data_IF_893961563358
#
_entry.id   IF_893961563358
#
_cell.length_a   1.000
_cell.length_b   1.000
_cell.length_c   1.000
_cell.angle_alpha   90.00
_cell.angle_beta   90.00
_cell.angle_gamma   90.00
#
_symmetry.space_group_name_H-M   'P 1'
#
loop_
_entity.id
_entity.type
_entity.pdbx_description
1 polymer ?
#
# COMPACT_ATOMS: atom_id res chain seq x y z
N UNK A 1 13.01 41.62 34.27
CA UNK A 1 12.04 42.11 33.76
C UNK A 1 11.41 41.79 32.19
N UNK A 2 10.44 41.67 32.40
CA UNK A 2 9.25 40.48 31.38
C UNK A 2 9.64 41.86 30.34
N UNK A 3 10.17 40.38 29.37
CA UNK A 3 10.32 40.97 27.76
C UNK A 3 8.91 40.79 27.23
N UNK A 4 8.96 42.13 26.86
CA UNK A 4 7.59 42.99 25.83
C UNK A 4 7.61 42.36 24.58
N UNK A 5 6.16 41.68 24.60
CA UNK A 5 6.03 40.81 23.42
C UNK A 5 6.19 42.05 22.17
N UNK A 6 6.08 41.10 20.73
CA UNK A 6 6.08 42.46 19.50
C UNK A 6 4.56 43.60 19.53
N UNK A 7 3.61 42.49 20.11
CA UNK A 7 2.49 43.34 19.18
C UNK A 7 1.81 43.90 20.42
N UNK A 8 2.47 44.07 21.92
CA UNK A 8 2.31 44.35 23.27
C UNK A 8 2.19 45.98 23.09
N UNK A 9 1.12 46.61 24.17
CA UNK A 9 1.30 48.30 24.00
C UNK A 9 2.79 48.57 24.07
N UNK A 10 3.17 49.76 23.50
CA UNK A 10 4.41 50.36 23.69
C UNK A 10 4.59 50.99 25.38
N UNK A 11 6.02 50.95 25.54
CA UNK A 11 6.14 51.40 27.11
C UNK A 11 6.10 53.04 27.38
N UNK A 12 5.98 53.58 25.88
CA UNK A 12 6.24 54.88 26.12
C UNK A 12 5.21 55.59 25.91
N UNK A 13 3.90 54.60 26.29
CA UNK A 13 2.68 55.64 26.97
C UNK A 13 1.93 55.43 25.34
N UNK A 14 1.99 55.62 24.32
CA UNK A 14 1.77 56.18 23.27
C UNK A 14 0.38 55.04 22.52
N UNK A 15 -0.09 54.28 23.24
CA UNK A 15 -1.04 53.19 22.73
C UNK A 15 -0.57 52.42 21.34
N UNK A 16 0.26 52.69 20.71
CA UNK A 16 0.74 52.04 20.03
C UNK A 16 1.50 50.72 20.00
N UNK A 17 1.18 49.41 19.15
CA UNK A 17 1.96 48.08 19.06
C UNK A 17 3.38 48.69 19.33
N UNK A 18 4.05 47.75 19.68
CA UNK A 18 5.72 47.96 20.67
C UNK A 18 6.39 47.69 19.25
N UNK A 19 6.30 47.23 18.13
CA UNK A 19 6.98 46.68 17.13
C UNK A 19 6.81 47.57 15.61
N UNK A 20 5.43 48.80 16.00
CA UNK A 20 5.75 49.94 15.24
C UNK A 20 5.79 50.93 16.08
N UNK A 21 6.45 50.62 17.18
CA UNK A 21 6.89 52.12 17.58
C UNK A 21 8.84 51.86 18.32
N UNK A 22 8.57 51.69 19.31
CA UNK A 22 10.33 51.33 19.49
C UNK A 22 10.98 50.38 19.88
N UNK A 23 10.36 49.28 18.97
CA UNK A 23 11.23 47.97 18.77
C UNK A 23 12.23 48.15 17.41
N UNK A 24 12.44 48.96 16.71
CA UNK A 24 13.51 48.98 15.95
C UNK A 24 14.79 49.84 16.22
N UNK A 25 14.64 51.08 17.87
CA UNK A 25 15.30 51.90 18.48
C UNK A 25 15.90 51.21 19.43
N UNK A 26 15.43 49.88 20.07
CA UNK A 26 15.91 49.21 21.06
C UNK A 26 16.88 48.35 20.36
N UNK A 27 16.36 47.63 19.64
CA UNK A 27 17.09 46.89 18.45
C UNK A 27 18.41 47.82 17.82
N UNK A 28 18.51 48.82 18.27
CA UNK A 28 19.70 49.45 17.47
C UNK A 28 20.67 50.04 18.75
N UNK A 29 20.40 49.98 19.69
CA UNK A 29 21.10 50.42 20.79
C UNK A 29 21.46 49.09 21.84
N UNK A 30 20.98 47.93 21.11
CA UNK A 30 21.53 46.28 22.03
C UNK A 30 22.95 46.08 21.81
N UNK A 31 24.35 46.38 22.31
CA UNK A 31 25.33 46.50 22.12
C UNK A 31 25.37 45.10 21.46
N UNK A 32 26.09 44.83 20.72
CA UNK A 32 26.44 43.45 19.96
C UNK A 32 27.71 42.99 21.00
N UNK A 33 27.35 41.95 21.95
CA UNK A 33 28.21 41.52 22.66
C UNK A 33 29.79 40.64 21.88
N UNK A 34 30.43 41.38 21.57
CA UNK A 34 31.78 41.04 21.54
C UNK A 34 32.26 40.56 22.48
N UNK A 35 32.51 39.54 23.06
CA UNK A 35 33.22 39.63 24.55
C UNK A 35 33.60 37.97 24.24
N UNK A 36 34.27 37.53 23.57
CA UNK A 36 34.98 36.33 23.48
C UNK A 36 36.65 36.20 23.64
N UNK A 37 37.39 35.77 24.35
CA UNK A 37 38.61 36.01 24.91
C UNK A 37 39.85 36.29 23.58
N UNK A 38 40.15 37.40 23.35
CA UNK A 38 41.32 38.03 22.37
C UNK A 38 42.12 37.54 22.69
N UNK A 39 42.53 36.18 22.42
CA UNK A 39 44.42 36.13 22.21
C UNK A 39 44.10 34.31 21.62
N UNK A 40 43.35 34.08 20.95
CA UNK A 40 43.41 32.78 20.65
C UNK A 40 43.57 33.12 18.72
N UNK A 41 44.56 32.60 18.44
CA UNK A 41 44.70 32.65 16.79
C UNK A 41 43.33 32.21 15.96
N UNK A 42 43.55 32.85 15.09
CA UNK A 42 42.23 33.24 14.01
C UNK A 42 42.27 31.53 13.50
N UNK A 43 41.00 30.99 13.63
CA UNK A 43 40.35 29.16 13.88
C UNK A 43 41.43 29.18 12.19
N UNK A 44 42.58 28.28 11.87
CA UNK A 44 43.23 27.63 10.92
C UNK A 44 41.93 27.65 9.66
N UNK A 45 42.60 27.63 8.75
CA UNK A 45 41.47 27.40 7.51
C UNK A 45 40.84 26.42 7.20
N UNK A 46 39.83 25.88 7.50
CA UNK A 46 39.30 24.47 7.80
C UNK A 46 39.68 24.15 6.54
N UNK A 47 39.98 22.61 7.28
CA UNK A 47 40.87 22.10 6.41
C UNK A 47 40.06 21.75 5.13
N UNK A 48 40.95 20.87 4.07
CA UNK A 48 39.88 20.79 2.89
C UNK A 48 39.43 19.55 3.22
N UNK A 49 37.77 19.83 2.91
CA UNK A 49 36.97 19.05 3.35
C UNK A 49 37.49 17.70 2.91
N UNK A 50 38.00 17.13 1.19
CA UNK A 50 38.62 16.60 0.89
C UNK A 50 39.59 15.52 1.45
N UNK A 51 40.00 16.22 2.29
CA UNK A 51 41.06 15.72 3.18
C UNK A 51 40.53 14.83 4.46
N UNK A 52 39.26 15.23 4.79
CA UNK A 52 38.60 14.62 5.96
C UNK A 52 38.75 13.19 5.81
N UNK A 53 38.00 12.69 5.11
CA UNK A 53 38.69 11.27 4.61
C UNK A 53 39.64 11.03 5.57
N UNK A 54 40.51 10.47 4.86
CA UNK A 54 41.87 10.46 5.07
C UNK A 54 42.56 10.87 6.33
N UNK A 55 41.59 11.67 6.88
CA UNK A 55 42.30 12.08 8.38
C UNK A 55 41.39 11.25 9.25
N UNK A 56 40.18 11.09 9.18
CA UNK A 56 39.30 10.36 9.82
C UNK A 56 39.81 8.83 9.83
N UNK A 57 40.24 8.52 8.46
CA UNK A 57 40.63 7.14 8.99
C UNK A 57 42.23 6.80 9.03
N UNK A 58 42.88 7.83 9.51
CA UNK A 58 44.26 8.00 10.27
C UNK A 58 43.95 8.06 11.91
N UNK A 59 43.03 8.81 12.30
CA UNK A 59 42.99 8.58 13.44
C UNK A 59 41.69 7.40 13.92
N UNK A 60 40.94 6.70 13.16
CA UNK A 60 40.57 5.68 13.73
C UNK A 60 41.42 4.30 13.41
N UNK A 61 42.59 4.26 13.04
CA UNK A 61 43.26 3.38 13.26
C UNK A 61 44.77 3.67 14.21
N UNK A 62 44.83 4.92 14.12
CA UNK A 62 46.51 5.52 14.78
C UNK A 62 46.51 6.12 15.74
N UNK A 63 44.51 6.95 16.14
CA UNK A 63 44.50 7.65 17.14
C UNK A 63 44.63 6.78 18.41
N UNK A 64 43.94 7.60 19.92
CA UNK A 64 44.17 7.38 20.99
C UNK A 64 43.03 6.02 21.24
N UNK A 65 43.56 4.91 22.28
CA UNK A 65 42.28 3.84 21.88
C UNK A 65 41.00 3.87 22.27
N UNK A 66 41.09 5.21 23.50
CA UNK A 66 39.24 5.72 23.48
C UNK A 66 39.14 6.37 22.46
N UNK A 67 39.44 7.11 21.55
CA UNK A 67 39.27 7.81 20.72
C UNK A 67 38.48 6.77 19.16
N UNK A 68 39.10 5.48 19.25
CA UNK A 68 39.41 4.81 17.80
C UNK A 68 38.11 4.42 17.77
N UNK A 69 37.45 4.02 18.60
CA UNK A 69 36.41 3.45 18.32
C UNK A 69 34.98 4.38 17.77
N UNK A 70 35.43 5.66 18.54
CA UNK A 70 34.14 6.81 18.11
C UNK A 70 34.33 7.59 17.04
N UNK A 71 35.97 7.38 16.46
CA UNK A 71 36.06 7.56 14.87
C UNK A 71 36.07 5.93 14.16
N UNK A 72 35.45 5.14 13.93
CA UNK A 72 35.07 3.94 14.09
C UNK A 72 33.71 3.95 13.33
N UNK A 73 32.96 4.06 14.21
CA UNK A 73 31.75 4.33 14.09
C UNK A 73 31.35 5.60 13.39
N UNK A 74 32.21 7.23 13.38
CA UNK A 74 32.01 8.07 12.99
C UNK A 74 31.51 7.68 11.22
N UNK A 75 33.19 7.04 11.00
CA UNK A 75 33.86 6.62 9.75
C UNK A 75 32.11 5.41 9.17
N UNK A 76 31.85 4.90 9.91
CA UNK A 76 30.49 3.87 9.57
C UNK A 76 29.60 4.66 9.54
N UNK A 77 29.51 5.60 9.75
CA UNK A 77 27.77 6.26 9.61
C UNK A 77 28.15 7.05 8.50
N UNK A 78 28.87 7.63 8.53
CA UNK A 78 29.70 8.75 6.90
C UNK A 78 30.05 8.11 5.83
N UNK A 79 30.57 6.83 6.26
CA UNK A 79 31.10 6.05 5.02
C UNK A 79 30.86 6.66 3.71
N UNK A 80 29.52 6.33 3.23
CA UNK A 80 29.31 6.96 1.91
C UNK A 80 29.12 8.26 1.79
N UNK A 81 28.74 9.06 2.62
CA UNK A 81 29.02 10.74 2.42
C UNK A 81 30.41 10.88 2.06
N UNK A 82 31.43 10.48 2.84
CA UNK A 82 32.83 10.43 2.72
C UNK A 82 33.06 10.13 1.48
N UNK A 83 32.75 8.97 1.05
CA UNK A 83 33.16 8.16 -0.17
C UNK A 83 32.86 9.40 -1.53
N UNK A 84 31.61 9.63 -1.18
CA UNK A 84 30.95 10.64 -2.09
C UNK A 84 31.91 11.97 -2.70
N UNK A 85 32.10 12.61 -1.81
CA UNK A 85 33.04 13.70 -1.22
C UNK A 85 34.16 13.41 -2.16
N UNK A 86 34.89 12.13 -1.91
CA UNK A 86 36.23 12.23 -2.58
C UNK A 86 36.25 11.88 -3.79
N UNK A 87 35.18 11.31 -4.21
CA UNK A 87 34.13 11.05 -6.02
C UNK A 87 33.98 11.96 -6.47
N UNK A 88 33.64 13.32 -6.06
CA UNK A 88 32.82 13.78 -6.53
C UNK A 88 33.65 14.26 -7.72
N UNK A 89 34.66 14.67 -8.18
CA UNK A 89 35.19 15.04 -9.59
C UNK A 89 34.74 13.75 -10.01
N UNK A 90 35.03 12.17 -10.10
CA UNK A 90 34.86 11.85 -10.72
C UNK A 90 33.45 11.37 -11.32
N UNK A 91 32.58 11.44 -10.25
CA UNK A 91 30.87 11.36 -10.61
C UNK A 91 30.70 12.53 -11.58
N UNK A 92 30.86 13.97 -10.98
CA UNK A 92 30.87 15.20 -12.33
C UNK A 92 31.71 15.05 -13.36
N UNK A 93 32.60 14.31 -13.69
CA UNK A 93 33.00 13.83 -15.25
C UNK A 93 32.11 12.85 -15.96
N UNK A 94 32.07 12.11 -15.56
CA UNK A 94 31.15 10.53 -15.53
C UNK A 94 29.33 10.99 -15.71
N UNK A 95 29.19 12.52 -15.37
CA UNK A 95 27.66 13.11 -15.90
C UNK A 95 28.02 13.80 -17.08
N UNK A 96 29.38 14.53 -17.34
CA UNK A 96 29.61 15.35 -18.66
C UNK A 96 29.68 14.47 -19.82
N UNK A 97 30.18 13.32 -19.51
CA UNK A 97 30.12 12.43 -20.41
C UNK A 97 28.71 11.81 -20.90
N UNK A 98 27.73 11.60 -19.98
CA UNK A 98 26.74 11.20 -20.30
C UNK A 98 25.89 12.28 -21.39
N UNK A 99 26.17 13.29 -21.15
CA UNK A 99 25.31 14.37 -22.01
C UNK A 99 25.75 14.32 -23.54
N UNK A 100 26.94 13.16 -24.09
CA UNK A 100 26.76 13.07 -25.30
C UNK A 100 26.04 11.76 -25.94
N UNK A 101 25.60 11.34 -25.00
CA UNK A 101 24.40 10.44 -24.98
C UNK A 101 23.47 10.79 -25.08
N UNK A 102 22.95 12.12 -24.24
CA UNK A 102 21.61 12.06 -24.31
C UNK A 102 20.27 11.65 -25.21
N UNK A 103 20.81 12.20 -26.69
CA UNK A 103 19.67 11.45 -27.66
C UNK A 103 19.15 10.72 -27.20
N UNK A 104 19.81 9.10 -27.51
CA UNK A 104 19.87 8.14 -26.76
C UNK A 104 19.19 7.73 -25.80
N UNK A 105 19.05 8.12 -24.84
CA UNK A 105 18.11 8.15 -23.45
C UNK A 105 16.82 8.88 -23.40
N UNK A 106 16.76 10.39 -24.50
CA UNK A 106 15.38 10.93 -24.27
C UNK A 106 14.69 9.92 -25.14
N UNK A 107 15.44 9.15 -26.34
CA UNK A 107 14.39 8.22 -27.27
C UNK A 107 14.17 7.09 -26.15
N UNK A 108 14.87 6.76 -25.19
CA UNK A 108 14.51 5.38 -24.17
C UNK A 108 13.15 5.89 -23.54
N UNK A 109 13.20 7.51 -22.97
CA UNK A 109 12.20 7.79 -22.22
C UNK A 109 10.94 7.96 -23.15
N UNK A 110 10.98 7.83 -24.25
CA UNK A 110 9.67 7.66 -25.05
C UNK A 110 9.31 6.42 -25.22
N UNK A 111 10.50 5.75 -24.93
CA UNK A 111 9.59 4.01 -25.02
C UNK A 111 9.33 3.36 -23.61
N UNK A 112 8.41 3.85 -22.96
CA UNK A 112 8.02 3.05 -21.49
C UNK A 112 8.27 2.01 -21.42
N UNK A 113 7.83 1.10 -22.30
CA UNK A 113 8.45 -0.43 -21.94
C UNK A 113 9.05 -0.65 -21.90
N UNK A 114 10.39 -0.19 -22.53
CA UNK A 114 11.72 -0.26 -22.37
C UNK A 114 12.44 -0.27 -21.25
N UNK A 115 12.14 1.12 -21.20
CA UNK A 115 12.83 1.81 -20.13
C UNK A 115 12.87 1.42 -18.64
N UNK A 116 11.03 0.67 -18.56
CA UNK A 116 10.43 -0.25 -17.19
C UNK A 116 11.70 -1.32 -16.95
N UNK A 117 11.70 -2.39 -18.39
CA UNK A 117 12.23 -2.76 -18.24
C UNK A 117 14.37 -3.30 -18.19
N UNK A 118 14.72 -1.61 -18.79
CA UNK A 118 16.20 -1.81 -18.24
C UNK A 118 16.06 -1.48 -17.13
N UNK A 119 15.26 -0.71 -16.56
CA UNK A 119 15.53 -0.04 -14.94
C UNK A 119 15.00 -1.35 -14.13
N UNK A 120 14.21 -2.54 -14.16
CA UNK A 120 14.18 -3.60 -13.45
C UNK A 120 15.61 -4.54 -13.45
N UNK A 121 16.09 -4.63 -15.23
CA UNK A 121 17.26 -4.98 -14.82
C UNK A 121 18.25 -5.00 -14.27
N UNK A 122 18.68 -3.46 -14.37
CA UNK A 122 20.05 -2.60 -13.78
C UNK A 122 19.55 -2.72 -12.17
N UNK A 123 18.44 -2.79 -11.25
CA UNK A 123 18.58 -2.62 -9.99
C UNK A 123 18.33 -3.59 -9.47
N UNK A 124 17.75 -4.94 -10.16
CA UNK A 124 18.19 -6.14 -9.70
C UNK A 124 19.84 -6.85 -9.72
N UNK A 125 20.84 -5.96 -10.37
CA UNK A 125 22.07 -6.25 -9.84
C UNK A 125 22.33 -5.98 -8.25
N UNK A 126 23.46 -6.72 -8.23
CA UNK A 126 24.05 -7.20 -6.99
C UNK A 126 24.85 -6.53 -6.23
N UNK A 127 25.16 -5.47 -7.11
CA UNK A 127 25.50 -3.94 -6.88
C UNK A 127 24.48 -3.17 -5.67
N UNK A 128 23.76 -3.29 -6.33
CA UNK A 128 22.42 -2.36 -5.07
C UNK A 128 21.79 -3.42 -4.06
N UNK A 129 22.10 -4.39 -4.15
CA UNK A 129 21.80 -4.71 -2.89
C UNK A 129 21.98 -4.49 -1.56
N UNK A 130 22.65 -3.94 -1.18
CA UNK A 130 22.67 -2.98 0.17
C UNK A 130 21.68 -2.23 0.45
N UNK A 131 21.30 -1.30 -0.65
CA UNK A 131 20.30 -0.92 -0.78
C UNK A 131 18.69 -1.01 -1.10
N UNK A 132 18.91 -2.68 -0.81
CA UNK A 132 17.47 -2.90 -0.71
C UNK A 132 16.72 -2.95 0.77
N UNK A 133 15.45 -2.93 0.90
CA UNK A 133 15.01 -3.02 2.54
C UNK A 133 14.69 -4.49 2.78
N UNK A 134 14.73 -3.96 4.17
CA UNK A 134 14.98 -5.58 4.69
C UNK A 134 13.56 -6.45 4.97
N UNK A 135 13.33 -7.53 4.76
CA UNK A 135 12.04 -8.53 5.25
C UNK A 135 11.64 -7.66 7.03
N UNK A 136 12.48 -7.08 7.80
CA UNK A 136 12.26 -6.73 8.69
C UNK A 136 11.69 -5.34 8.72
N UNK A 137 12.45 -4.32 8.23
CA UNK A 137 11.73 -2.96 7.73
C UNK A 137 10.73 -2.68 7.04
N UNK A 138 10.32 -4.10 6.13
CA UNK A 138 9.30 -3.97 5.54
C UNK A 138 7.72 -4.07 5.97
N UNK A 139 8.04 -5.66 7.21
CA UNK A 139 6.91 -5.56 8.09
C UNK A 139 6.81 -4.76 9.24
N UNK A 140 8.06 -3.90 9.83
CA UNK A 140 8.07 -2.63 10.49
C UNK A 140 6.86 -1.73 9.82
N UNK A 141 6.68 -1.37 8.82
CA UNK A 141 6.26 -0.39 7.96
C UNK A 141 4.69 -1.05 7.44
N UNK A 142 4.32 -2.30 7.30
CA UNK A 142 3.09 -2.64 6.96
C UNK A 142 2.44 -2.87 8.56
N UNK A 143 3.36 -2.77 9.61
CA UNK A 143 2.45 -2.85 11.11
C UNK A 143 2.09 -1.20 11.19
N UNK A 144 2.71 -0.14 10.57
CA UNK A 144 2.71 0.84 10.70
C UNK A 144 1.42 1.24 9.71
N UNK A 145 1.43 1.24 8.35
CA UNK A 145 0.00 1.55 7.58
C UNK A 145 -0.88 0.93 7.14
N UNK A 146 -0.84 -0.42 7.69
CA UNK A 146 -1.71 -1.39 7.41
C UNK A 146 -1.35 -2.37 6.26
N UNK A 147 -1.60 -3.76 6.60
CA UNK A 147 -0.91 -4.99 5.44
C UNK A 147 -2.07 -5.03 4.34
N UNK A 148 -1.76 -4.88 3.34
CA UNK A 148 -2.38 -5.03 1.29
C UNK A 148 -3.28 -6.55 1.44
N UNK A 149 -4.60 -6.01 1.25
CA UNK A 149 -5.81 -6.86 1.55
C UNK A 149 -5.21 -7.98 0.55
N UNK A 150 -5.08 -9.37 1.32
CA UNK A 150 -4.70 -10.92 0.16
C UNK A 150 -5.56 -10.58 -1.07
N UNK A 151 -6.96 -9.84 -1.28
CA UNK A 151 -7.45 -9.86 -2.31
C UNK A 151 -7.93 -8.58 -3.00
N UNK A 152 -7.07 -7.48 -2.42
CA UNK A 152 -7.40 -6.14 -2.84
C UNK A 152 -6.79 -5.89 -4.66
N UNK A 153 -8.21 -5.21 -5.07
CA UNK A 153 -8.10 -4.53 -6.48
C UNK A 153 -6.60 -3.66 -6.24
N UNK A 154 -5.76 -4.13 -7.74
CA UNK A 154 -4.33 -3.79 -7.86
C UNK A 154 -4.42 -1.80 -7.23
N UNK A 155 -5.83 -1.50 -6.87
CA UNK A 155 -5.18 -0.19 -6.76
C UNK A 155 -4.95 0.14 -5.12
N UNK A 156 -6.16 -0.47 -4.16
CA UNK A 156 -5.80 -0.30 -3.04
C UNK A 156 -4.65 -0.87 -2.50
N UNK A 157 -4.30 -2.24 -2.86
CA UNK A 157 -3.23 -2.94 -3.08
C UNK A 157 -1.65 -1.75 -3.21
N UNK A 158 -1.47 -1.34 -4.03
CA UNK A 158 -0.85 -0.49 -4.88
C UNK A 158 -0.73 0.53 -3.59
N UNK A 159 -1.87 1.32 -2.72
CA UNK A 159 -1.62 2.20 -2.15
C UNK A 159 -1.19 2.35 -1.14
N UNK A 160 -1.52 1.03 -0.41
CA UNK A 160 -0.71 0.42 1.38
C UNK A 160 0.70 -0.06 1.04
N UNK A 161 0.75 -0.50 -0.33
CA UNK A 161 2.62 -0.77 -0.52
C UNK A 161 3.46 0.79 -0.69
N UNK A 162 2.68 1.71 -1.20
CA UNK A 162 3.04 3.18 -1.52
C UNK A 162 3.41 3.86 -0.39
N UNK A 163 2.40 3.57 0.79
CA UNK A 163 2.39 4.66 2.09
C UNK A 163 3.40 3.43 2.76
N UNK A 164 3.83 2.47 2.67
CA UNK A 164 4.88 1.65 3.11
C UNK A 164 6.37 2.14 2.83
N UNK A 165 6.13 2.21 1.19
CA UNK A 165 7.50 2.82 0.66
C UNK A 165 7.58 4.51 1.04
N UNK A 166 6.60 4.95 1.26
CA UNK A 166 7.42 6.45 2.06
C UNK A 166 7.59 6.76 3.28
N UNK A 167 6.56 5.86 4.10
CA UNK A 167 7.14 5.21 5.38
C UNK A 167 8.61 5.18 5.32
N UNK A 168 9.57 4.15 4.74
CA UNK A 168 10.80 3.53 4.75
C UNK A 168 11.28 4.45 4.22
N UNK A 169 11.17 5.19 3.50
CA UNK A 169 12.10 6.07 2.39
C UNK A 169 11.31 7.68 3.14
N UNK A 170 12.40 7.92 4.16
CA UNK A 170 12.07 9.13 4.70
C UNK A 170 12.80 9.97 3.86
N UNK A 171 13.19 11.36 4.46
CA UNK A 171 14.12 12.53 3.86
C UNK A 171 15.87 11.70 3.65
N UNK A 172 16.18 11.11 5.15
CA UNK A 172 17.50 10.88 5.60
C UNK A 172 17.64 9.82 4.27
N UNK A 173 17.02 8.43 4.65
CA UNK A 173 17.18 7.88 3.57
C UNK A 173 17.41 7.61 2.52
N UNK A 174 16.45 8.62 1.84
CA UNK A 174 16.51 9.03 0.38
C UNK A 174 17.89 9.76 0.32
N UNK A 175 18.14 10.45 0.84
CA UNK A 175 19.41 11.23 0.65
C UNK A 175 20.87 9.98 0.57
N UNK A 176 20.56 9.02 1.48
CA UNK A 176 21.91 8.44 1.23
C UNK A 176 21.72 7.28 0.16
N UNK A 177 20.34 6.82 -0.15
CA UNK A 177 19.98 6.24 -1.49
C UNK A 177 20.67 6.69 -2.62
N UNK A 178 20.50 8.01 -2.67
CA UNK A 178 21.05 8.89 -4.19
C UNK A 178 22.03 8.81 -3.86
N UNK A 179 22.70 9.25 -2.87
CA UNK A 179 24.25 9.01 -2.52
C UNK A 179 25.11 7.98 -3.24
N UNK A 180 24.61 6.91 -2.63
CA UNK A 180 25.39 5.32 -3.10
C UNK A 180 24.22 5.46 -4.48
N UNK A 181 23.32 5.93 -5.05
CA UNK A 181 23.16 5.53 -6.37
C UNK A 181 24.67 6.44 -7.56
N UNK A 182 25.18 7.24 -6.93
CA UNK A 182 25.75 8.28 -7.48
C UNK A 182 27.00 7.77 -7.48
N UNK A 183 27.58 7.29 -6.47
CA UNK A 183 28.50 6.29 -6.24
C UNK A 183 29.10 5.46 -7.20
N UNK A 184 27.53 4.84 -8.14
CA UNK A 184 27.60 4.04 -9.46
C UNK A 184 27.91 4.58 -10.64
N UNK A 185 28.12 5.81 -10.68
CA UNK A 185 27.75 6.21 -11.98
C UNK A 185 29.24 6.07 -12.73
N UNK A 186 30.28 6.37 -11.82
CA UNK A 186 31.62 5.91 -12.77
C UNK A 186 32.07 4.71 -13.58
N UNK A 187 31.76 4.20 -12.69
CA UNK A 187 31.55 2.72 -13.12
C UNK A 187 30.98 2.46 -14.03
N UNK A 188 30.01 2.60 -14.00
CA UNK A 188 29.01 2.58 -15.63
C UNK A 188 29.11 2.80 -16.60
N UNK A 189 29.41 4.57 -16.53
CA UNK A 189 30.10 4.98 -17.84
C UNK A 189 31.53 4.61 -18.10
N UNK A 190 32.74 3.95 -17.13
CA UNK A 190 33.28 3.65 -18.13
C UNK A 190 33.30 2.19 -18.41
N UNK A 191 32.51 1.14 -18.33
CA UNK A 191 32.10 0.41 -18.96
C UNK A 191 31.23 0.69 -20.49
N UNK A 192 30.79 1.66 -20.57
CA UNK A 192 30.05 2.21 -21.40
C UNK A 192 28.99 1.78 -21.66
N UNK A 193 28.05 1.72 -19.81
CA UNK A 193 26.89 1.70 -19.76
C UNK A 193 26.21 2.92 -19.35
N UNK A 194 25.80 3.92 -20.55
CA UNK A 194 25.52 5.10 -20.81
C UNK A 194 23.94 5.62 -20.24
N UNK A 195 23.34 4.50 -20.80
CA UNK A 195 21.68 4.77 -20.51
C UNK A 195 21.53 4.15 -19.18
N UNK A 196 22.20 3.32 -18.72
CA UNK A 196 21.98 2.98 -17.18
C UNK A 196 22.37 4.12 -16.28
N UNK A 197 23.41 4.84 -16.85
CA UNK A 197 24.26 5.71 -16.60
C UNK A 197 23.33 6.99 -16.15
N UNK A 198 22.68 7.77 -17.03
CA UNK A 198 21.58 8.36 -17.44
C UNK A 198 20.52 7.71 -16.36
N UNK A 199 20.12 6.54 -16.39
CA UNK A 199 19.01 6.20 -15.32
C UNK A 199 19.14 6.08 -14.06
N UNK A 200 20.39 6.09 -13.58
CA UNK A 200 20.87 5.97 -11.83
C UNK A 200 21.10 7.47 -11.58
N UNK A 201 21.46 8.43 -12.80
CA UNK A 201 21.70 10.14 -12.08
C UNK A 201 20.04 10.29 -12.22
N UNK A 202 19.11 10.19 -13.04
CA UNK A 202 17.94 10.80 -12.63
C UNK A 202 17.21 10.68 -11.67
N UNK A 203 17.32 8.89 -11.39
CA UNK A 203 16.63 8.15 -10.60
C UNK A 203 17.38 8.97 -9.23
N UNK A 204 18.62 9.23 -9.19
CA UNK A 204 18.95 9.89 -7.76
C UNK A 204 18.35 11.03 -7.42
N UNK A 205 18.44 11.87 -8.52
CA UNK A 205 17.80 13.22 -8.11
C UNK A 205 16.35 13.25 -8.07
N UNK A 206 15.56 12.58 -8.73
CA UNK A 206 14.41 12.09 -8.33
C UNK A 206 13.74 11.82 -7.18
N UNK A 207 14.60 11.00 -6.54
CA UNK A 207 14.66 10.22 -5.19
C UNK A 207 14.92 11.35 -3.92
N UNK A 208 15.27 12.28 -4.58
CA UNK A 208 15.64 13.39 -3.75
C UNK A 208 14.54 14.87 -3.82
N UNK A 209 14.43 14.85 -4.62
CA UNK A 209 13.24 15.80 -5.29
C UNK A 209 11.86 15.60 -5.08
N UNK A 210 11.84 14.36 -5.56
CA UNK A 210 9.91 14.25 -4.98
C UNK A 210 9.52 13.05 -3.93
N UNK A 211 9.72 13.56 -2.80
CA UNK A 211 9.86 13.34 -1.62
C UNK A 211 8.58 12.48 -1.34
N UNK A 212 7.36 13.29 -1.18
CA UNK A 212 5.52 12.61 -1.63
C UNK A 212 5.34 11.79 -2.46
N UNK A 213 6.38 11.24 -2.97
CA UNK A 213 6.09 10.42 -4.37
C UNK A 213 7.14 9.23 -4.55
N UNK A 214 6.51 7.96 -5.00
CA UNK A 214 7.37 6.54 -5.07
C UNK A 214 8.15 6.94 -6.79
N UNK A 215 9.17 5.87 -6.50
CA UNK A 215 9.62 6.09 -8.41
C UNK A 215 10.20 4.55 -8.29
N UNK A 216 10.61 4.13 -9.70
CA UNK A 216 10.99 2.49 -9.85
C UNK A 216 11.51 2.05 -9.43
N UNK A 217 12.87 2.83 -8.91
CA UNK A 217 14.03 2.19 -8.20
C UNK A 217 13.38 1.55 -6.42
N UNK A 218 12.71 2.95 -5.61
CA UNK A 218 12.33 2.70 -4.30
C UNK A 218 11.45 1.59 -4.12
N UNK A 219 10.59 1.60 -5.75
CA UNK A 219 9.58 0.05 -5.73
C UNK A 219 10.63 -0.92 -6.05
N UNK A 220 11.56 -1.15 -6.67
CA UNK A 220 12.61 -2.18 -6.75
C UNK A 220 13.16 -2.59 -5.53
N UNK A 221 13.70 -1.55 -4.91
CA UNK A 221 14.60 -1.73 -3.42
C UNK A 221 13.49 -2.69 -2.44
N UNK A 222 12.11 -2.22 -2.59
CA UNK A 222 10.83 -2.55 -1.71
C UNK A 222 10.60 -3.83 -1.79
N UNK A 223 10.50 -3.91 -3.48
CA UNK A 223 9.94 -5.48 -3.68
C UNK A 223 10.95 -6.62 -3.24
N UNK A 224 12.25 -6.71 -3.37
CA UNK A 224 13.36 -7.55 -2.58
C UNK A 224 13.00 -7.62 -0.99
N UNK A 225 12.67 -7.05 -0.18
CA UNK A 225 12.17 -6.76 1.23
C UNK A 225 10.85 -7.45 1.43
N UNK A 226 9.86 -6.94 0.64
CA UNK A 226 8.81 -7.69 0.75
C UNK A 226 8.26 -9.43 0.52
N UNK A 227 9.33 -9.44 -1.02
CA UNK A 227 9.07 -11.16 -1.31
C UNK A 227 9.82 -11.81 0.24
N UNK A 228 11.22 -11.19 0.78
CA UNK A 228 11.94 -12.28 1.63
C UNK A 228 10.93 -12.03 2.84
N UNK A 229 9.70 -10.87 3.36
CA UNK A 229 8.54 -11.15 4.41
C UNK A 229 7.70 -12.03 3.74
N UNK A 230 7.54 -12.43 3.02
CA UNK A 230 6.17 -13.16 2.16
C UNK A 230 7.02 -14.84 2.70
N UNK A 231 7.78 -14.85 1.70
CA UNK A 231 8.44 -16.12 2.35
C UNK A 231 9.60 -16.59 3.48
N UNK A 232 9.48 -15.31 4.74
CA UNK A 232 9.39 -16.00 5.75
C UNK A 232 7.98 -15.89 6.96
N UNK A 233 7.22 -15.13 5.98
CA UNK A 233 5.35 -15.84 6.72
C UNK A 233 5.30 -16.95 5.94
N UNK A 234 5.71 -17.45 4.89
CA UNK A 234 4.74 -18.59 3.81
C UNK A 234 5.71 -19.80 4.88
N UNK A 235 7.15 -19.42 5.58
CA UNK A 235 8.27 -20.58 5.42
C UNK A 235 7.57 -21.11 7.12
N UNK A 236 7.28 -19.88 8.18
CA UNK A 236 6.40 -19.73 9.54
C UNK A 236 5.50 -20.86 9.31
N UNK A 237 4.48 -20.13 8.93
CA UNK A 237 3.17 -21.47 8.72
C UNK A 237 3.32 -22.51 8.16
N UNK A 238 4.53 -22.93 7.09
CA UNK A 238 4.58 -24.35 6.85
C UNK A 238 5.20 -24.80 7.89
N UNK A 239 5.86 -24.45 8.61
CA UNK A 239 6.73 -25.50 9.65
C UNK A 239 5.40 -25.40 10.63
N UNK A 240 4.53 -24.71 11.06
CA UNK A 240 3.28 -24.85 11.92
C UNK A 240 2.22 -26.09 11.30
N UNK A 241 1.68 -25.92 10.09
CA UNK A 241 1.46 -27.04 9.34
C UNK A 241 1.92 -28.10 9.22
N UNK A 242 3.47 -28.11 8.90
CA UNK A 242 4.16 -29.43 9.72
C UNK A 242 3.73 -29.89 10.66
N UNK A 243 3.88 -29.58 11.77
CA UNK A 243 3.75 -29.74 13.09
C UNK A 243 2.40 -30.66 13.79
N UNK A 244 1.20 -29.91 12.46
CA UNK A 244 0.00 -30.55 12.19
C UNK A 244 -0.31 -32.16 12.12
N UNK A 245 1.16 -32.53 11.34
CA UNK A 245 1.39 -33.66 10.29
C UNK A 245 0.43 -33.62 9.21
N UNK A 246 0.52 -32.00 8.70
CA UNK A 246 0.13 -31.76 6.92
C UNK A 246 1.26 -31.85 6.22
N UNK A 247 0.97 -32.31 5.11
CA UNK A 247 1.99 -32.68 3.68
C UNK A 247 1.98 -30.80 3.18
N UNK A 248 2.33 -30.35 3.41
CA UNK A 248 2.23 -29.05 3.12
C UNK A 248 2.41 -29.04 1.45
N UNK A 249 3.01 -29.65 1.25
CA UNK A 249 3.90 -29.74 -0.68
C UNK A 249 2.91 -30.56 -1.41
N UNK A 250 1.65 -31.92 -0.83
CA UNK A 250 0.81 -31.90 -0.80
C UNK A 250 -0.20 -31.63 -1.61
N UNK A 251 -0.40 -30.50 -0.57
CA UNK A 251 -1.47 -29.87 -0.25
C UNK A 251 -1.32 -28.46 -1.03
N UNK A 252 -0.28 -28.07 -1.31
CA UNK A 252 -0.13 -26.91 -2.86
C UNK A 252 0.12 -27.59 -3.88
N UNK A 253 0.18 -29.03 -4.11
CA UNK A 253 -0.41 -29.20 -5.79
C UNK A 253 -1.69 -29.64 -6.08
N UNK A 254 -2.54 -29.69 -4.99
CA UNK A 254 -3.92 -29.72 -4.81
C UNK A 254 -4.23 -28.98 -6.11
N UNK A 255 -5.55 -28.59 -6.78
CA UNK A 255 -6.16 -27.80 -6.95
C UNK A 255 -7.46 -27.12 -5.83
N UNK A 256 -7.31 -25.67 -6.16
CA UNK A 256 -8.67 -25.29 -4.82
C UNK A 256 -9.52 -26.10 -4.69
N UNK A 257 -10.40 -26.72 -5.52
CA UNK A 257 -11.29 -27.65 -5.04
C UNK A 257 -10.68 -28.67 -4.10
N UNK A 258 -9.72 -29.47 -4.27
CA UNK A 258 -9.44 -30.58 -3.87
C UNK A 258 -8.69 -29.82 -2.31
N UNK A 259 -8.25 -28.67 -2.73
CA UNK A 259 -7.81 -28.35 -0.77
C UNK A 259 -8.67 -28.25 -0.45
N UNK A 260 -9.99 -27.27 -0.69
CA UNK A 260 -11.30 -27.43 0.18
C UNK A 260 -11.60 -28.78 0.46
N UNK A 261 -11.61 -29.71 -0.04
CA UNK A 261 -12.43 -31.10 0.34
C UNK A 261 -11.64 -31.72 1.21
N UNK A 262 -9.89 -31.36 0.82
CA UNK A 262 -8.99 -32.10 2.10
C UNK A 262 -9.47 -31.55 3.14
N UNK A 263 -9.44 -30.04 3.07
CA UNK A 263 -9.87 -29.34 4.92
C UNK A 263 -10.75 -29.86 5.19
N UNK A 264 -11.78 -30.02 4.51
CA UNK A 264 -13.12 -30.29 4.68
C UNK A 264 -13.08 -31.85 5.62
N UNK A 265 -12.07 -32.81 4.76
CA UNK A 265 -12.06 -34.46 5.01
C UNK A 265 -11.01 -34.34 6.56
N UNK A 266 -10.18 -32.89 6.97
CA UNK A 266 -9.60 -32.84 7.88
C UNK A 266 -10.67 -32.01 9.36
N UNK A 267 -11.11 -31.71 9.24
CA UNK A 267 -12.51 -30.95 10.16
C UNK A 267 -13.70 -31.86 10.20
N UNK A 268 -13.87 -33.35 9.55
CA UNK A 268 -15.15 -33.90 9.79
C UNK A 268 -14.02 -35.25 10.66
N UNK A 269 -13.13 -35.36 10.89
CA UNK A 269 -12.26 -35.78 11.94
C UNK A 269 -12.88 -35.40 13.27
N UNK A 270 -13.47 -35.33 14.17
CA UNK A 270 -13.41 -34.88 15.79
C UNK A 270 -12.07 -34.71 16.88
N UNK A 271 -11.28 -35.84 16.41
CA UNK A 271 -10.10 -35.60 17.21
C UNK A 271 -8.74 -34.45 16.21
N UNK A 272 -9.39 -34.04 15.09
CA UNK A 272 -8.15 -33.53 14.35
C UNK A 272 -8.67 -32.14 14.02
N UNK A 273 -10.15 -31.77 14.33
CA UNK A 273 -10.91 -30.65 14.65
C UNK A 273 -10.69 -30.24 16.05
N UNK A 274 -10.30 -30.76 16.98
CA UNK A 274 -10.06 -30.65 18.42
C UNK A 274 -8.59 -30.31 18.46
N UNK A 275 -7.96 -31.32 17.77
CA UNK A 275 -6.15 -30.17 17.29
C UNK A 275 -6.13 -29.23 16.43
N UNK A 276 -6.82 -28.60 15.73
CA UNK A 276 -6.72 -27.56 14.66
C UNK A 276 -7.48 -26.45 15.73
N UNK A 277 -8.11 -26.33 16.47
CA UNK A 277 -8.79 -25.43 17.53
C UNK A 277 -7.87 -25.27 18.40
N UNK A 278 -7.18 -26.15 18.93
CA UNK A 278 -5.85 -26.27 20.40
C UNK A 278 -5.11 -25.53 19.52
N UNK A 279 -4.58 -26.07 18.43
CA UNK A 279 -3.33 -25.17 17.48
C UNK A 279 -3.79 -23.04 17.42
N UNK A 280 -4.99 -23.15 16.74
CA UNK A 280 -5.01 -21.75 16.89
C UNK A 280 -5.55 -21.28 18.18
N UNK A 281 -5.96 -21.74 18.97
CA UNK A 281 -5.67 -21.32 20.67
C UNK A 281 -4.04 -21.10 21.23
N UNK A 282 -3.04 -21.91 20.99
CA UNK A 282 -1.70 -21.28 20.94
C UNK A 282 -1.06 -20.89 20.28
N UNK A 283 -1.81 -20.06 19.10
CA UNK A 283 -1.14 -19.18 18.32
C UNK A 283 -2.04 -18.52 18.19
N UNK A 284 -2.19 -17.50 18.72
CA UNK A 284 -3.45 -15.99 18.84
C UNK A 284 -2.63 -15.72 17.10
N UNK A 285 -1.82 -15.22 16.77
CA UNK A 285 -1.38 -14.09 15.60
C UNK A 285 -2.05 -14.65 14.65
N UNK A 286 -1.92 -15.87 14.57
CA UNK A 286 -2.57 -17.12 13.39
C UNK A 286 -3.86 -16.88 13.29
N UNK A 287 -4.69 -16.62 14.46
CA UNK A 287 -6.29 -17.02 14.38
C UNK A 287 -6.44 -15.47 14.07
N UNK A 288 -6.28 -14.34 14.66
CA UNK A 288 -6.39 -13.12 14.58
C UNK A 288 -5.95 -12.88 13.14
N UNK A 289 -4.70 -13.12 12.36
CA UNK A 289 -4.45 -13.22 10.85
C UNK A 289 -6.05 -14.03 9.90
N UNK A 290 -6.03 -14.97 10.66
CA UNK A 290 -7.09 -16.05 9.85
C UNK A 290 -8.73 -15.25 10.13
N UNK A 291 -8.58 -14.55 11.32
CA UNK A 291 -10.04 -13.89 11.40
C UNK A 291 -10.04 -12.30 10.45
N UNK A 292 -9.39 -11.56 10.60
CA UNK A 292 -8.68 -10.45 9.55
C UNK A 292 -9.43 -10.83 8.02
N UNK A 293 -8.44 -12.10 7.43
CA UNK A 293 -8.33 -12.67 6.37
C UNK A 293 -10.25 -12.97 5.81
N UNK A 294 -10.51 -13.75 6.83
CA UNK A 294 -11.74 -14.03 6.87
C UNK A 294 -12.98 -12.55 6.69
N UNK A 295 -12.78 -11.71 7.84
CA UNK A 295 -13.39 -10.78 7.31
C UNK A 295 -13.35 -9.85 5.84
N UNK A 296 -12.08 -9.79 5.73
CA UNK A 296 -11.85 -9.05 4.01
C UNK A 296 -12.20 -9.77 3.43
N UNK A 297 -12.15 -10.92 3.36
CA UNK A 297 -12.60 -12.35 2.05
C UNK A 297 -14.49 -12.15 2.08
N UNK A 298 -14.63 -11.56 2.99
CA UNK A 298 -16.74 -11.86 3.47
C UNK A 298 -17.09 -10.57 2.61
N UNK A 299 -16.41 -9.57 3.37
CA UNK A 299 -16.68 -7.83 2.66
C UNK A 299 -16.34 -7.85 1.09
N UNK A 300 -15.04 -8.70 0.49
CA UNK A 300 -15.20 -8.19 -0.58
C UNK A 300 -15.65 -9.51 -1.88
N UNK A 301 -16.19 -10.74 -1.07
CA UNK A 301 -17.30 -11.68 -2.28
C UNK A 301 -18.36 -10.59 -2.41
N UNK A 302 -18.89 -9.97 -1.66
CA UNK A 302 -19.91 -9.39 -2.28
C UNK A 302 -19.30 -7.81 -3.47
N UNK A 303 -18.11 -8.05 -3.90
CA UNK A 303 -17.63 -6.89 -5.01
C UNK A 303 -18.45 -7.70 -6.44
N UNK A 304 -18.21 -9.67 -6.12
CA UNK A 304 -18.39 -10.05 -7.46
C UNK A 304 -19.64 -9.36 -8.00
N UNK A 305 -20.92 -9.55 -7.22
CA UNK A 305 -22.20 -8.75 -7.29
C UNK A 305 -22.05 -7.84 -8.46
N UNK A 306 -20.92 -7.06 -8.20
CA UNK A 306 -20.92 -5.47 -9.14
C UNK A 306 -19.95 -5.80 -10.38
N UNK A 307 -19.32 -6.54 -10.91
CA UNK A 307 -18.76 -6.73 -11.57
C UNK A 307 -19.78 -7.48 -13.07
N UNK A 308 -19.69 -6.50 -14.59
CA UNK A 308 -20.65 -6.55 -14.96
C UNK A 308 -20.76 -8.05 -16.11
N UNK A 309 -19.55 -8.74 -15.76
CA UNK A 309 -19.54 -9.98 -16.30
C UNK A 309 -19.86 -10.79 -15.25
N UNK A 310 -20.25 -10.73 -13.88
CA UNK A 310 -21.32 -11.43 -12.64
C UNK A 310 -22.61 -11.48 -12.94
N UNK A 311 -23.30 -10.76 -13.99
CA UNK A 311 -24.76 -10.55 -13.91
C UNK A 311 -25.22 -11.28 -14.28
N UNK A 312 -24.65 -12.68 -14.58
CA UNK A 312 -25.49 -13.81 -14.56
C UNK A 312 -25.95 -14.65 -13.16
N UNK A 313 -25.13 -14.38 -12.08
CA UNK A 313 -25.25 -14.40 -11.16
C UNK A 313 -26.73 -14.02 -10.51
N UNK A 314 -27.31 -13.34 -10.88
CA UNK A 314 -28.13 -12.19 -11.22
C UNK A 314 -29.89 -12.71 -10.06
N UNK A 315 -30.49 -12.34 -9.75
CA UNK A 315 -32.11 -13.10 -8.83
C UNK A 315 -32.91 -12.86 -10.33
N UNK A 316 -33.73 -14.22 -11.12
CA UNK A 316 -34.59 -14.39 -12.29
C UNK A 316 -35.55 -13.10 -12.07
N UNK A 317 -35.64 -12.69 -12.99
CA UNK A 317 -37.14 -11.48 -13.07
C UNK A 317 -38.41 -12.02 -12.29
N UNK A 318 -38.85 -13.13 -12.55
CA UNK A 318 -39.82 -13.76 -11.16
C UNK A 318 -39.48 -13.95 -10.11
N UNK A 319 -37.82 -14.06 -9.64
CA UNK A 319 -37.59 -14.23 -7.69
C UNK A 319 -38.26 -12.16 -7.84
N UNK A 320 -38.00 -11.55 -8.70
CA UNK A 320 -37.23 -10.11 -8.18
C UNK A 320 -38.73 -9.19 -8.25
N UNK A 321 -39.33 -10.16 -9.42
CA UNK A 321 -40.94 -9.43 -9.78
C UNK A 321 -42.15 -8.89 -8.20
N UNK A 322 -41.81 -9.77 -7.16
CA UNK A 322 -42.88 -10.03 -6.02
C UNK A 322 -42.16 -8.33 -5.10
N UNK A 323 -41.27 -7.79 -5.61
CA UNK A 323 -40.70 -7.10 -4.35
C UNK A 323 -39.94 -5.61 -5.53
N UNK A 324 -40.39 -5.64 -6.53
CA UNK A 324 -40.25 -4.27 -7.12
C UNK A 324 -41.45 -3.26 -6.64
N UNK A 325 -42.72 -3.57 -6.40
CA UNK A 325 -43.54 -2.50 -5.87
C UNK A 325 -42.87 -1.80 -4.33
N UNK A 326 -42.70 -2.47 -3.53
CA UNK A 326 -42.38 -2.27 -2.36
C UNK A 326 -41.01 -1.61 -2.55
N UNK A 327 -40.14 -2.02 -3.37
CA UNK A 327 -38.84 -1.13 -3.50
C UNK A 327 -38.88 0.11 -4.23
N UNK A 328 -39.94 0.20 -5.09
CA UNK A 328 -40.33 1.42 -5.94
C UNK A 328 -40.75 2.56 -5.54
N UNK A 329 -41.64 1.92 -4.42
CA UNK A 329 -42.52 2.77 -3.46
C UNK A 329 -41.58 3.43 -2.57
N UNK A 330 -40.57 2.81 -1.99
CA UNK A 330 -39.61 3.20 -0.82
C UNK A 330 -38.89 4.12 -1.44
N UNK A 331 -38.51 3.72 -2.80
CA UNK A 331 -37.44 4.93 -3.11
C UNK A 331 -37.76 6.15 -3.76
N UNK A 332 -39.17 5.93 -4.14
CA UNK A 332 -40.43 7.35 -4.23
C UNK A 332 -40.49 7.91 -2.87
N UNK A 333 -40.30 7.69 -1.90
CA UNK A 333 -40.86 8.31 -0.78
C UNK A 333 -39.44 8.73 -0.24
N UNK A 334 -38.34 8.47 -0.54
CA UNK A 334 -36.76 9.19 -0.60
C UNK A 334 -36.82 10.38 -1.32
N UNK A 335 -37.85 10.69 -2.67
CA UNK A 335 -37.62 11.89 -3.28
C UNK A 335 -38.83 12.87 -2.55
N UNK A 336 -38.17 14.31 -2.58
CA UNK A 336 -39.07 15.22 -2.13
C UNK A 336 -40.27 15.29 -3.37
N UNK A 337 -41.91 15.45 -2.78
CA UNK A 337 -42.34 15.77 -3.84
C UNK A 337 -42.43 16.62 -4.70
N UNK A 338 -42.31 16.22 -6.41
CA UNK A 338 -42.12 17.51 -7.15
C UNK A 338 -41.16 18.23 -7.12
N UNK A 339 -39.84 18.08 -7.32
CA UNK A 339 -38.57 17.74 -7.54
C UNK A 339 -37.78 17.11 -7.79
N UNK A 340 -37.77 16.56 -8.73
CA UNK A 340 -36.73 14.62 -8.90
C UNK A 340 -35.01 15.33 -8.70
N UNK A 341 -34.82 16.35 -9.12
CA UNK A 341 -33.49 17.37 -8.73
C UNK A 341 -32.97 17.40 -7.22
N UNK A 342 -33.79 17.72 -7.06
CA UNK A 342 -33.23 18.28 -4.98
C UNK A 342 -32.22 17.67 -4.62
N UNK A 343 -31.22 18.10 -3.97
CA UNK A 343 -30.38 17.61 -3.22
C UNK A 343 -31.01 17.26 -1.54
N UNK A 344 -30.79 15.76 -1.70
CA UNK A 344 -31.47 15.25 -0.79
C UNK A 344 -30.43 15.20 0.11
N UNK A 345 -30.24 15.55 1.73
CA UNK A 345 -29.83 15.67 2.75
C UNK A 345 -28.69 14.17 2.79
N UNK A 346 -27.71 14.08 3.00
CA UNK A 346 -27.20 12.91 3.10
C UNK A 346 -27.44 12.06 4.39
N UNK A 347 -27.70 12.54 5.56
CA UNK A 347 -28.52 11.84 6.34
C UNK A 347 -30.16 11.16 6.42
N UNK A 348 -30.95 11.82 5.43
CA UNK A 348 -31.83 11.38 4.74
C UNK A 348 -31.90 10.67 4.38
N UNK A 349 -30.54 10.35 3.19
CA UNK A 349 -30.37 9.38 2.31
C UNK A 349 -30.03 8.16 2.93
N UNK A 350 -29.30 8.10 3.57
CA UNK A 350 -28.78 7.17 4.91
C UNK A 350 -30.29 6.72 5.94
N UNK A 351 -30.99 7.25 6.51
CA UNK A 351 -32.63 6.95 7.21
C UNK A 351 -33.34 6.68 5.50
N UNK A 352 -33.48 6.85 4.82
CA UNK A 352 -34.39 6.32 4.01
C UNK A 352 -33.43 4.86 3.25
N UNK A 353 -32.30 4.65 3.58
CA UNK A 353 -31.69 3.59 3.22
C UNK A 353 -31.94 2.87 4.40
N UNK A 354 -31.56 3.12 5.13
CA UNK A 354 -31.21 2.16 6.88
C UNK A 354 -33.23 1.58 7.57
N UNK A 355 -33.54 2.60 7.36
CA UNK A 355 -35.07 2.40 7.80
C UNK A 355 -35.71 1.71 6.79
N UNK A 356 -35.52 2.45 5.58
CA UNK A 356 -36.50 1.31 4.34
C UNK A 356 -35.90 0.84 3.57
N UNK A 357 -34.76 0.79 2.77
CA UNK A 357 -35.03 -0.08 1.74
C UNK A 357 -33.82 -1.46 2.29
N UNK A 358 -33.16 -1.27 3.57
CA UNK A 358 -32.21 -2.29 4.25
C UNK A 358 -33.23 -3.52 4.90
N UNK A 359 -34.58 -3.22 5.39
CA UNK A 359 -35.64 -4.25 5.90
C UNK A 359 -36.51 -5.16 4.92
N UNK A 360 -36.51 -4.22 3.45
CA UNK A 360 -37.16 -4.89 2.83
C UNK A 360 -36.09 -5.70 1.44
N UNK A 361 -35.00 -5.53 1.77
CA UNK A 361 -33.87 -6.15 0.70
C UNK A 361 -33.42 -7.61 1.91
N UNK A 362 -33.40 -7.50 3.24
CA UNK A 362 -33.26 -8.05 4.51
C UNK A 362 -34.88 -9.41 4.13
N UNK A 363 -35.92 -9.12 3.97
CA UNK A 363 -37.17 -9.41 4.02
C UNK A 363 -37.13 -10.83 2.98
N UNK A 364 -36.63 -9.58 1.71
CA UNK A 364 -35.91 -10.48 0.35
C UNK A 364 -35.22 -11.81 0.31
N UNK A 365 -34.37 -11.54 0.83
CA UNK A 365 -33.12 -12.67 0.87
C UNK A 365 -33.78 -13.70 2.05
N UNK A 366 -34.43 -13.35 3.07
CA UNK A 366 -35.39 -14.52 4.17
C UNK A 366 -36.23 -15.11 2.84
N UNK A 367 -36.36 -14.69 2.05
CA UNK A 367 -37.45 -15.79 0.93
C UNK A 367 -36.88 -16.26 0.14
N UNK A 368 -36.38 -15.26 -0.45
CA UNK A 368 -35.69 -16.40 -1.66
C UNK A 368 -34.19 -17.11 -1.34
N UNK A 369 -33.55 -17.26 -0.58
CA UNK A 369 -32.77 -18.32 -0.30
C UNK A 369 -32.67 -18.71 0.85
N UNK A 370 -33.31 -19.76 0.33
CA UNK A 370 -34.25 -21.20 1.26
C UNK A 370 -32.43 -21.90 0.85
N UNK A 371 -32.15 -23.13 1.99
CA UNK A 371 -31.58 -24.14 1.79
C UNK A 371 -31.00 -24.40 0.35
N UNK A 372 -32.30 -25.03 -0.36
CA UNK A 372 -32.02 -25.47 -1.88
C UNK A 372 -31.70 -24.15 -2.71
N UNK A 373 -32.07 -23.59 -2.37
CA UNK A 373 -31.60 -21.81 -3.53
C UNK A 373 -30.44 -21.77 -3.15
N UNK A 374 -29.57 -21.77 -1.79
CA UNK A 374 -28.26 -21.85 -1.31
C UNK A 374 -27.42 -22.57 -1.79
N UNK A 375 -27.79 -23.91 -2.01
CA UNK A 375 -27.15 -24.99 -2.44
C UNK A 375 -26.80 -24.67 -4.37
N UNK A 376 -27.83 -24.40 -4.83
CA UNK A 376 -27.85 -24.04 -6.13
C UNK A 376 -26.92 -22.94 -6.74
N UNK A 377 -26.82 -22.08 -5.71
CA UNK A 377 -25.87 -20.56 -6.06
C UNK A 377 -24.17 -21.01 -5.46
N UNK A 378 -24.78 -21.95 -4.64
CA UNK A 378 -22.98 -22.10 -4.00
C UNK A 378 -22.77 -23.31 -5.46
N UNK A 379 -23.07 -24.36 -5.79
CA UNK A 379 -22.97 -25.11 -7.21
C UNK A 379 -22.52 -24.08 -8.83
N UNK A 380 -23.42 -23.68 -8.56
CA UNK A 380 -22.86 -22.35 -9.35
C UNK A 380 -21.82 -21.43 -9.42
N UNK A 381 -21.49 -21.02 -8.16
CA UNK A 381 -20.55 -19.79 -7.80
C UNK A 381 -19.07 -21.06 -8.05
N UNK A 382 -18.76 -22.68 -7.29
CA UNK A 382 -18.01 -23.41 -7.46
C UNK A 382 -17.48 -23.66 -9.06
N UNK A 383 -18.87 -23.81 -10.05
CA UNK A 383 -18.66 -24.07 -11.60
C UNK A 383 -17.55 -22.63 -12.13
N UNK A 384 -18.20 -21.51 -11.84
CA UNK A 384 -17.86 -20.53 -12.14
C UNK A 384 -16.20 -19.95 -11.62
N UNK A 385 -15.96 -20.34 -10.45
CA UNK A 385 -14.49 -20.82 -9.88
C UNK A 385 -13.48 -21.45 -10.20
N UNK A 386 -14.21 -22.57 -11.12
CA UNK A 386 -13.04 -23.52 -11.60
C UNK A 386 -12.78 -22.64 -13.26
N UNK A 387 -13.82 -22.49 -13.61
CA UNK A 387 -13.49 -21.43 -15.05
C UNK A 387 -12.49 -20.28 -14.95
N UNK A 388 -13.04 -19.74 -13.98
CA UNK A 388 -12.07 -18.20 -14.10
C UNK A 388 -10.29 -18.80 -13.68
N UNK A 389 -10.76 -19.96 -12.61
CA UNK A 389 -9.04 -20.39 -12.27
C UNK A 389 -8.24 -20.73 -13.85
N UNK A 390 -9.37 -21.50 -14.75
CA UNK A 390 -8.70 -22.27 -15.81
C UNK A 390 -8.40 -21.31 -16.63
N UNK A 391 -8.86 -20.20 -16.87
CA UNK A 391 -8.89 -18.87 -17.39
C UNK A 391 -7.26 -17.77 -17.40
N UNK A 392 -7.00 -18.34 -15.99
CA UNK A 392 -6.21 -17.59 -15.53
C UNK A 392 -6.42 -16.35 -14.85
N UNK A 393 -7.36 -16.04 -14.73
CA UNK A 393 -7.87 -14.68 -13.72
C UNK A 393 -8.41 -15.58 -11.92
N UNK A 394 -7.00 -15.38 -11.39
CA UNK A 394 -6.78 -15.68 -10.25
C UNK A 394 -7.59 -15.31 -8.91
N UNK A 395 -7.64 -13.61 -9.10
CA UNK A 395 -8.28 -13.05 -8.33
C UNK A 395 -10.22 -13.11 -8.62
N UNK A 396 -10.86 -13.24 -9.74
CA UNK A 396 -11.74 -13.77 -9.95
C UNK A 396 -12.54 -14.96 -9.01
N UNK A 397 -11.53 -16.28 -9.62
CA UNK A 397 -11.67 -17.43 -8.91
C UNK A 397 -11.34 -17.38 -7.10
N UNK A 398 -10.91 -16.71 -6.82
CA UNK A 398 -10.14 -16.44 -5.37
C UNK A 398 -11.79 -15.68 -4.23
N UNK A 399 -12.33 -14.64 -5.32
CA UNK A 399 -13.58 -14.01 -5.26
C UNK A 399 -14.84 -14.73 -4.67
N UNK A 400 -15.16 -15.84 -6.59
CA UNK A 400 -16.46 -16.92 -5.95
C UNK A 400 -15.91 -17.79 -5.07
N UNK A 401 -14.52 -18.46 -5.06
CA UNK A 401 -14.45 -19.06 -3.95
C UNK A 401 -14.77 -18.34 -2.15
N UNK A 402 -14.61 -17.18 -1.96
CA UNK A 402 -14.80 -16.78 -1.16
C UNK A 402 -16.24 -16.67 -0.68
N UNK A 403 -17.03 -16.15 -1.98
CA UNK A 403 -18.63 -16.25 -2.09
C UNK A 403 -19.31 -17.54 -1.33
N UNK A 404 -18.56 -18.45 -1.88
CA UNK A 404 -19.73 -19.73 -1.38
C UNK A 404 -19.18 -20.19 -0.34
N UNK A 405 -18.31 -19.91 0.53
CA UNK A 405 -17.73 -20.42 0.98
C UNK A 405 -18.71 -19.79 2.39
N UNK A 406 -18.80 -18.46 2.29
CA UNK A 406 -19.66 -17.41 3.27
C UNK A 406 -21.07 -18.14 3.63
N UNK A 407 -21.90 -18.47 2.21
CA UNK A 407 -22.77 -18.56 1.75
C UNK A 407 -23.70 -20.08 2.17
N UNK A 408 -22.18 -20.86 2.08
CA UNK A 408 -22.68 -22.49 2.02
C UNK A 408 -23.49 -22.99 2.81
N UNK A 409 -22.74 -22.42 4.83
CA UNK A 409 -23.60 -23.15 5.60
C UNK A 409 -24.65 -22.02 5.86
N UNK A 410 -25.31 -21.03 5.55
CA UNK A 410 -25.81 -19.56 5.90
C UNK A 410 -27.51 -20.35 6.48
N UNK A 411 -27.44 -19.92 7.38
CA UNK A 411 -29.03 -20.15 8.07
C UNK A 411 -29.86 -18.85 8.63
N UNK A 412 -29.21 -17.47 8.31
CA UNK A 412 -29.59 -16.21 8.67
C UNK A 412 -29.65 -15.87 6.90
N UNK A 413 -30.41 -15.97 6.09
CA UNK A 413 -29.76 -14.76 4.95
C UNK A 413 -30.08 -13.56 4.87
N UNK A 414 -31.38 -12.61 5.79
CA UNK A 414 -31.70 -12.09 6.11
C UNK A 414 -30.58 -10.89 6.89
N UNK A 415 -29.35 -11.90 7.35
CA UNK A 415 -27.87 -11.13 7.71
C UNK A 415 -26.54 -11.14 6.96
N UNK A 416 -27.00 -11.64 5.60
CA UNK A 416 -25.89 -11.89 4.76
C UNK A 416 -25.76 -10.70 3.91
N UNK A 417 -24.36 -10.09 3.90
CA UNK A 417 -24.15 -9.32 3.11
C UNK A 417 -24.32 -9.69 1.78
N UNK A 418 -23.66 -10.51 1.63
CA UNK A 418 -23.62 -10.84 -0.19
C UNK A 418 -25.10 -11.68 -0.92
N UNK A 419 -26.20 -12.29 -0.21
CA UNK A 419 -27.23 -12.00 -0.17
C UNK A 419 -27.97 -11.16 -0.49
N UNK A 420 -27.71 -9.84 0.27
CA UNK A 420 -28.39 -8.80 0.93
C UNK A 420 -28.14 -7.81 -0.78
N UNK A 421 -26.80 -8.05 -1.13
CA UNK A 421 -26.31 -7.33 -1.85
C UNK A 421 -26.60 -7.87 -3.58
N UNK A 422 -26.81 -9.14 -3.70
CA UNK A 422 -27.33 -9.92 -4.64
C UNK A 422 -28.94 -9.39 -4.84
N UNK A 423 -29.61 -9.11 -3.63
CA UNK A 423 -31.21 -8.68 -3.80
C UNK A 423 -30.93 -6.76 -4.30
N UNK A 424 -30.24 -6.16 -3.94
CA UNK A 424 -30.16 -4.70 -3.98
C UNK A 424 -29.56 -4.81 -6.03
N UNK A 425 -28.91 -5.56 -6.11
CA UNK A 425 -28.34 -5.29 -7.51
C UNK A 425 -29.37 -6.23 -8.23
N UNK A 426 -30.38 -6.86 -8.19
CA UNK A 426 -31.24 -7.34 -9.23
C UNK A 426 -32.32 -6.63 -8.67
N UNK A 427 -32.80 -6.30 -7.72
CA UNK A 427 -33.56 -5.39 -8.44
C UNK A 427 -33.45 -4.15 -9.06
N UNK A 428 -32.53 -3.30 -8.86
CA UNK A 428 -31.63 -1.92 -9.53
C UNK A 428 -31.81 -2.53 -10.92
N UNK A 429 -31.43 -3.49 -11.78
CA UNK A 429 -31.25 -4.14 -12.58
C UNK A 429 -32.45 -4.36 -13.62
N UNK A 430 -33.43 -4.79 -12.64
CA UNK A 430 -34.53 -4.95 -13.35
C UNK A 430 -35.47 -3.51 -13.28
N UNK A 431 -35.71 -2.67 -12.55
CA UNK A 431 -36.31 -1.36 -12.75
C UNK A 431 -35.40 -0.12 -13.80
N UNK A 432 -33.65 -0.76 -13.89
CA UNK A 432 -33.34 -0.02 -14.82
C UNK A 432 -34.08 -0.74 -16.34
N UNK A 433 -34.22 -1.92 -16.58
CA UNK A 433 -34.54 -2.59 -18.05
C UNK A 433 -35.97 -2.25 -18.04
N UNK A 434 -36.91 -1.88 -16.97
CA UNK A 434 -38.61 -1.77 -17.48
C UNK A 434 -38.96 -3.10 -18.00
N UNK A 435 -40.46 -2.66 -17.66
CA UNK A 435 -40.95 -3.79 -18.31
C UNK A 435 -40.81 -3.73 -19.75
N UNK A 436 -40.65 -5.12 -20.34
CA UNK A 436 -40.46 -5.33 -21.96
C UNK A 436 -41.49 -4.79 -22.09
N UNK A 437 -41.35 -3.66 -23.49
CA UNK A 437 -42.75 -3.29 -24.60
C UNK A 437 -43.35 -4.70 -24.95
N UNK A 438 -44.19 -4.77 -24.80
CA UNK A 438 -44.91 -5.74 -25.58
C UNK A 438 -44.92 -5.59 -26.66
N UNK A 439 -44.59 -5.97 -28.26
CA UNK A 439 -44.38 -6.12 -29.36
C UNK A 439 -46.41 -5.62 -29.78
N UNK A 440 -46.92 -4.40 -29.88
CA UNK A 440 -48.08 -4.37 -30.29
C UNK A 440 -48.34 -4.96 -31.47
N UNK A 441 -49.40 -5.45 -31.82
CA UNK A 441 -50.07 -6.25 -32.62
C UNK A 441 -50.05 -5.34 -33.98
N UNK A 442 -49.22 -5.30 -35.41
CA UNK A 442 -49.27 -4.52 -36.38
C UNK A 442 -50.39 -4.97 -37.12
N UNK A 443 -51.35 -3.63 -36.67
CA UNK A 443 -52.51 -3.80 -38.01
C UNK A 443 -52.18 -3.28 -39.16
#
# INVERSE_FOLDING_TARGET
MTKLGRNDPCHCGSGKKYKKCHLQADQRQRPKDSHGPADSPAPAPLPNLRALPGMLRKLATTGPAKDRKRFAEILAESGPLIEYTVRQDEIQAAGQELEAHRAAFEELVQDRERQLALLQSLFSEARFAPLRFTATEVRQALKHVGHPAPLSNNEDAGETLRAAILHLADKERRQDLATHLLLQLPDLVQAGRYLEGWLVQTTAFNTVEAVDDTNPFLFEMFSFGYEAWIAEKQSQDDALLRRLGVDVDHLRSLSPDEQEAWMESQLADPAREKMWKNFLRENPQLREHADDELETMTRRSAELVDREECRFLLLSPEEVEPWIPGFSDRLAAAAPPGQPDAQIPEAEIRRVFEDGLVPLLREMAAAIFTRERIEELVATLRTFRAERAAAGDALTAQLAGAAFRYIRNEDRPELNLFLIRLCWRSLVAAVQTGPAEDPSPAE
#
